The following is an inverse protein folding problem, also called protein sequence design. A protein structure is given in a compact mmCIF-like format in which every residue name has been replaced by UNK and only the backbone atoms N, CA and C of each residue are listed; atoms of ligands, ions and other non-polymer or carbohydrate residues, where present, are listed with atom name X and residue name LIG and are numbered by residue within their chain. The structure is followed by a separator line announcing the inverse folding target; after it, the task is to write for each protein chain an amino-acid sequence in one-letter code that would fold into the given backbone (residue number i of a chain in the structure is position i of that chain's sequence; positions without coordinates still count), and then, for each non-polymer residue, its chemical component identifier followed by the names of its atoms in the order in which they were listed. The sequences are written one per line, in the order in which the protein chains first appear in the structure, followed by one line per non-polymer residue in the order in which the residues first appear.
data_IF_674691072059
#
_entry.id   IF_674691072059
#
_cell.length_a   1.000
_cell.length_b   1.000
_cell.length_c   1.000
_cell.angle_alpha   90.00
_cell.angle_beta   90.00
_cell.angle_gamma   90.00
#
_symmetry.space_group_name_H-M   'P 1'
#
loop_
_entity.id
_entity.type
_entity.pdbx_description
1 polymer ?
#
# COMPACT_ATOMS: atom_id res chain seq x y z
N UNK A 1 15.60 -2.34 6.13
CA UNK A 1 14.90 -2.56 4.43
C UNK A 1 13.48 -1.80 4.13
N UNK A 2 13.09 -0.96 4.65
CA UNK A 2 11.97 0.53 5.04
C UNK A 2 12.02 0.88 3.28
N UNK A 3 12.81 1.41 2.85
CA UNK A 3 13.27 2.24 1.50
C UNK A 3 14.58 1.47 1.03
N UNK A 4 14.46 1.10 0.31
CA UNK A 4 15.52 0.38 -0.46
C UNK A 4 16.18 1.16 -1.77
N UNK A 5 17.08 1.30 -2.41
CA UNK A 5 17.00 2.35 -3.16
C UNK A 5 18.06 1.58 -4.22
N UNK A 6 17.26 1.07 -4.92
CA UNK A 6 18.49 0.34 -6.32
C UNK A 6 18.75 1.19 -6.93
N UNK A 7 20.36 1.42 -7.63
CA UNK A 7 20.51 2.35 -8.68
C UNK A 7 20.17 2.14 -10.05
N UNK A 8 20.10 3.00 -11.03
CA UNK A 8 19.94 3.33 -12.61
C UNK A 8 20.72 4.10 -12.72
N UNK A 9 21.70 4.01 -13.16
CA UNK A 9 22.41 5.41 -14.32
C UNK A 9 21.83 5.60 -15.26
N UNK A 10 20.98 5.06 -16.06
CA UNK A 10 20.32 5.67 -17.14
C UNK A 10 18.97 6.55 -16.81
N UNK A 11 18.67 6.37 -15.60
CA UNK A 11 17.51 6.95 -14.90
C UNK A 11 17.88 8.42 -14.70
N UNK A 12 19.07 8.65 -14.15
CA UNK A 12 19.29 9.64 -13.49
C UNK A 12 19.50 11.48 -14.19
N UNK A 13 18.87 12.20 -13.83
CA UNK A 13 19.00 13.30 -15.03
C UNK A 13 20.26 14.12 -14.27
N UNK A 14 20.93 13.78 -15.32
CA UNK A 14 22.51 14.19 -15.40
C UNK A 14 22.76 15.88 -15.51
N UNK A 15 21.64 16.59 -15.62
CA UNK A 15 21.85 18.04 -15.48
C UNK A 15 21.48 18.30 -14.19
N UNK A 16 21.07 17.55 -13.18
CA UNK A 16 20.61 18.15 -11.97
C UNK A 16 21.94 17.32 -10.82
N UNK A 17 22.42 16.34 -11.29
CA UNK A 17 22.82 15.14 -10.53
C UNK A 17 24.37 14.99 -11.68
N UNK A 18 25.84 15.68 -11.21
CA UNK A 18 26.46 15.27 -12.22
C UNK A 18 27.04 13.69 -12.09
N UNK A 19 26.95 12.98 -11.10
CA UNK A 19 27.18 11.86 -11.12
C UNK A 19 26.45 10.70 -10.27
N UNK A 20 26.33 9.69 -9.85
CA UNK A 20 25.91 8.82 -9.56
C UNK A 20 25.70 9.17 -8.04
N UNK A 21 26.97 9.15 -7.90
CA UNK A 21 27.02 9.24 -6.02
C UNK A 21 25.95 10.65 -5.54
N UNK A 22 26.22 11.63 -6.34
CA UNK A 22 25.09 12.73 -6.07
C UNK A 22 23.94 12.22 -5.62
N UNK A 23 23.25 11.36 -7.08
CA UNK A 23 21.60 10.56 -6.76
C UNK A 23 21.66 9.35 -5.42
N UNK A 24 22.86 9.25 -5.55
CA UNK A 24 22.76 8.20 -4.17
C UNK A 24 22.60 9.09 -2.88
N UNK A 25 23.28 10.13 -2.55
CA UNK A 25 23.43 11.16 -1.43
C UNK A 25 22.06 11.89 -1.36
N UNK A 26 21.67 12.03 -2.33
CA UNK A 26 20.69 12.67 -2.31
C UNK A 26 19.15 11.82 -2.04
N UNK A 27 18.87 10.16 -2.71
CA UNK A 27 18.47 9.32 -1.99
C UNK A 27 18.51 8.99 -0.56
N UNK A 28 19.62 8.70 -0.28
CA UNK A 28 19.94 8.66 1.77
C UNK A 28 19.74 9.83 2.31
N UNK A 29 20.07 10.86 1.85
CA UNK A 29 19.05 12.48 2.88
C UNK A 29 17.76 12.68 2.39
N UNK A 30 17.17 11.91 1.41
CA UNK A 30 15.33 11.14 1.49
C UNK A 30 15.01 9.96 2.18
N UNK A 31 15.97 9.48 2.76
CA UNK A 31 15.82 8.42 3.90
C UNK A 31 15.27 7.08 3.13
N UNK A 32 16.49 6.88 2.35
CA UNK A 32 16.80 5.21 1.93
C UNK A 32 17.43 4.64 3.04
N UNK A 33 17.23 3.41 3.53
CA UNK A 33 17.51 3.07 4.44
C UNK A 33 18.87 1.61 3.84
N UNK A 34 18.69 1.57 2.80
CA UNK A 34 19.97 0.89 2.09
C UNK A 34 20.16 1.21 0.89
N UNK A 35 20.88 0.90 0.23
CA UNK A 35 21.48 1.02 -1.53
C UNK A 35 21.93 0.04 -2.33
N UNK A 36 21.29 -0.48 -3.35
CA UNK A 36 21.72 -1.39 -4.15
C UNK A 36 22.39 -0.72 -5.07
N UNK A 37 23.75 -1.11 -5.27
CA UNK A 37 24.44 -0.68 -6.78
C UNK A 37 24.74 -1.29 -7.76
N UNK A 38 23.96 -1.22 -8.59
CA UNK A 38 23.18 -2.01 -9.98
C UNK A 38 24.02 -1.55 -11.52
N UNK A 39 24.61 -2.32 -11.73
CA UNK A 39 25.77 -1.53 -12.77
C UNK A 39 25.80 -2.54 -14.02
N UNK A 40 25.55 -2.25 -15.62
CA UNK A 40 25.29 -2.70 -16.27
C UNK A 40 26.54 -2.84 -17.41
N UNK A 41 26.69 -1.52 -17.50
CA UNK A 41 27.27 -0.84 -18.48
C UNK A 41 29.04 -0.13 -18.45
N UNK A 42 29.07 -0.65 -17.21
CA UNK A 42 31.06 -0.10 -17.00
C UNK A 42 31.91 -1.54 -17.11
N UNK A 43 32.78 -0.99 -17.16
CA UNK A 43 33.93 -1.94 -17.29
C UNK A 43 34.54 -2.06 -16.05
N UNK A 44 34.28 -3.60 -15.38
CA UNK A 44 35.01 -4.29 -13.98
C UNK A 44 35.68 -3.00 -13.19
N UNK A 45 36.99 -2.35 -13.87
CA UNK A 45 37.97 -1.29 -13.62
C UNK A 45 37.03 -0.47 -12.69
N UNK A 46 36.53 0.17 -13.65
CA UNK A 46 35.42 1.59 -13.39
C UNK A 46 34.48 0.91 -12.37
N UNK A 47 33.62 -0.01 -12.27
CA UNK A 47 32.68 -0.55 -11.60
C UNK A 47 33.32 -0.72 -10.11
N UNK A 48 34.17 -1.50 -10.15
CA UNK A 48 35.05 -1.22 -8.64
C UNK A 48 35.56 -0.01 -7.92
N UNK A 49 35.68 1.06 -8.94
CA UNK A 49 36.24 2.56 -8.62
C UNK A 49 34.90 3.35 -8.48
N UNK A 50 34.01 3.33 -8.55
CA UNK A 50 32.47 3.56 -8.25
C UNK A 50 32.39 2.77 -7.40
N UNK A 51 31.81 1.86 -7.02
CA UNK A 51 31.36 1.00 -5.98
C UNK A 51 32.31 1.75 -4.62
N UNK A 52 33.59 1.69 -5.09
CA UNK A 52 34.26 2.15 -3.37
C UNK A 52 34.25 3.59 -3.11
N UNK A 53 33.80 3.76 -4.06
CA UNK A 53 33.20 5.76 -3.56
C UNK A 53 31.80 5.66 -3.30
N UNK A 54 30.82 4.97 -3.18
CA UNK A 54 29.37 4.73 -3.47
C UNK A 54 29.71 4.29 -1.52
N UNK A 55 30.63 3.15 -1.47
CA UNK A 55 30.74 2.62 -0.25
C UNK A 55 31.09 3.52 1.11
N UNK A 56 32.41 4.74 1.01
CA UNK A 56 32.20 5.87 1.44
C UNK A 56 31.38 6.63 1.71
N UNK A 57 30.68 6.84 0.96
CA UNK A 57 29.38 7.66 0.68
C UNK A 57 28.74 6.73 1.78
N UNK A 58 28.11 5.68 1.84
CA UNK A 58 27.00 5.05 2.56
C UNK A 58 27.74 5.10 3.72
N UNK A 59 28.79 4.27 4.11
CA UNK A 59 29.39 4.61 5.38
C UNK A 59 29.48 5.39 5.80
N UNK A 60 29.47 6.53 5.43
CA UNK A 60 29.53 8.00 6.04
C UNK A 60 27.86 8.17 6.51
N UNK A 61 26.90 7.49 6.70
CA UNK A 61 25.63 7.65 6.76
C UNK A 61 25.30 6.80 7.43
N UNK A 62 26.13 5.46 7.72
CA UNK A 62 25.84 3.92 8.26
C UNK A 62 24.75 3.43 7.41
N UNK A 63 24.47 3.36 6.21
CA UNK A 63 23.67 2.94 5.22
C UNK A 63 24.51 1.58 4.43
N UNK A 64 24.09 0.53 4.74
CA UNK A 64 24.39 -0.88 4.15
C UNK A 64 24.38 -0.28 2.32
N UNK A 65 25.60 -0.86 1.90
CA UNK A 65 25.59 -0.72 0.60
C UNK A 65 25.50 -2.42 -0.08
N UNK A 66 25.01 -2.85 -0.93
CA UNK A 66 24.71 -4.27 -1.29
C UNK A 66 25.31 -4.20 -3.02
N UNK A 67 25.90 -4.79 -3.41
CA UNK A 67 26.20 -4.89 -4.52
C UNK A 67 25.21 -6.02 -5.44
N UNK A 68 24.49 -5.73 -6.89
CA UNK A 68 23.69 -6.20 -7.39
C UNK A 68 24.69 -7.65 -8.30
N UNK A 69 24.41 -8.60 -8.44
CA UNK A 69 24.63 -10.06 -8.94
C UNK A 69 25.67 -10.43 -8.55
N UNK A 70 27.00 -9.30 -8.34
CA UNK A 70 28.67 -9.57 -8.35
C UNK A 70 29.11 -9.68 -7.24
N UNK A 71 29.25 -11.17 -6.61
CA UNK A 71 30.57 -11.27 -5.17
C UNK A 71 31.16 -11.04 -5.11
N UNK A 72 32.27 -11.07 -6.62
CA UNK A 72 33.45 -10.42 -6.38
C UNK A 72 34.09 -9.22 -6.08
N UNK A 73 32.80 -8.70 -7.04
CA UNK A 73 32.85 -6.95 -6.73
C UNK A 73 32.73 -6.38 -5.27
N UNK A 74 31.68 -7.55 -4.43
CA UNK A 74 31.01 -7.16 -3.40
C UNK A 74 32.52 -6.89 -2.15
N UNK A 75 32.82 -8.05 -2.54
CA UNK A 75 34.20 -8.54 -1.83
C UNK A 75 35.52 -7.77 -1.95
N UNK A 76 35.54 -7.52 -3.12
CA UNK A 76 36.58 -6.25 -3.76
C UNK A 76 37.04 -4.73 -3.13
N UNK A 77 35.33 -3.98 -3.35
CA UNK A 77 34.40 -3.15 -2.48
C UNK A 77 34.32 -2.81 -0.84
N UNK A 78 34.66 -4.22 -0.63
CA UNK A 78 34.04 -4.14 0.95
C UNK A 78 32.80 -3.83 0.78
N UNK A 79 31.45 -4.34 0.69
CA UNK A 79 29.93 -3.77 0.42
C UNK A 79 29.93 -4.84 1.71
N UNK A 80 28.57 -3.94 2.03
CA UNK A 80 27.88 -4.83 3.11
C UNK A 80 27.43 -6.22 2.62
N UNK A 81 27.25 -6.37 1.25
CA UNK A 81 26.42 -7.70 0.75
C UNK A 81 26.58 -7.36 -0.34
N UNK A 82 25.42 -8.74 -1.12
CA UNK A 82 24.97 -8.60 -2.48
C UNK A 82 23.15 -9.38 -2.50
N UNK A 83 23.22 -9.39 -3.29
CA UNK A 83 21.58 -9.26 -3.98
C UNK A 83 21.67 -10.37 -5.44
N UNK A 84 21.42 -11.47 -4.79
CA UNK A 84 21.46 -12.55 -6.60
C UNK A 84 19.84 -12.54 -7.03
N UNK A 85 19.96 -12.61 -8.16
CA UNK A 85 18.85 -13.48 -9.02
C UNK A 85 19.12 -15.57 -8.46
N UNK A 86 17.46 -15.83 -9.81
CA UNK A 86 17.88 -16.99 -9.22
C UNK A 86 18.68 -17.79 -10.59
N UNK A 87 19.35 -17.19 -11.33
CA UNK A 87 20.64 -17.32 -12.48
C UNK A 87 21.93 -17.15 -12.01
N UNK A 88 21.65 -16.39 -10.64
CA UNK A 88 22.79 -16.16 -9.86
C UNK A 88 23.85 -17.54 -9.20
N UNK A 89 25.03 -16.64 -8.67
CA UNK A 89 25.88 -17.68 -7.67
C UNK A 89 25.20 -18.32 -6.37
N UNK A 90 24.71 -19.80 -6.24
CA UNK A 90 24.35 -19.89 -5.10
C UNK A 90 24.68 -19.13 -3.46
N UNK A 91 23.59 -18.72 -2.66
CA UNK A 91 23.28 -18.55 -1.33
C UNK A 91 25.01 -18.39 -0.22
N UNK A 92 25.15 -20.07 -0.60
CA UNK A 92 25.95 -20.63 0.26
C UNK A 92 27.64 -20.64 -0.25
N UNK A 93 27.77 -20.62 -1.78
CA UNK A 93 28.88 -19.97 -2.24
C UNK A 93 29.21 -18.69 -1.97
N UNK A 94 27.88 -17.63 -2.48
CA UNK A 94 28.61 -15.75 -1.78
C UNK A 94 28.83 -16.34 -0.49
N UNK A 95 28.13 -16.45 0.61
CA UNK A 95 28.40 -17.06 2.43
C UNK A 95 30.13 -17.22 2.69
N UNK A 96 30.75 -18.33 1.73
CA UNK A 96 31.60 -18.75 1.70
C UNK A 96 32.47 -17.52 1.21
N UNK A 97 32.48 -16.81 0.18
CA UNK A 97 33.07 -15.83 -0.42
C UNK A 97 33.45 -14.70 0.62
N UNK A 98 31.81 -14.30 0.89
CA UNK A 98 31.81 -12.95 1.68
C UNK A 98 32.27 -13.20 3.19
N UNK A 99 32.06 -13.93 3.60
CA UNK A 99 32.02 -14.63 5.10
C UNK A 99 30.44 -13.98 6.21
N UNK A 100 30.25 -14.43 7.24
CA UNK A 100 28.94 -14.76 8.02
C UNK A 100 28.27 -13.79 8.11
N UNK A 101 29.28 -12.41 8.26
CA UNK A 101 28.36 -10.84 8.47
C UNK A 101 28.07 -10.45 7.09
N UNK A 102 28.31 -10.52 5.99
CA UNK A 102 27.80 -10.55 5.10
C UNK A 102 26.34 -10.11 4.84
N UNK A 103 25.67 -9.64 4.28
CA UNK A 103 23.86 -9.71 3.70
C UNK A 103 24.09 -10.12 2.74
N UNK A 104 22.86 -11.24 2.23
CA UNK A 104 22.77 -11.91 1.04
C UNK A 104 21.14 -11.76 1.06
N UNK A 105 21.08 -10.98 -0.02
CA UNK A 105 19.50 -10.90 -0.66
C UNK A 105 19.43 -11.85 -2.11
N UNK A 106 18.19 -12.17 -1.85
CA UNK A 106 17.69 -13.27 -3.16
C UNK A 106 16.27 -12.94 -3.71
N UNK A 107 16.36 -13.14 -5.09
CA UNK A 107 15.34 -12.58 -5.90
C UNK A 107 13.95 -13.83 -5.63
N UNK A 108 13.05 -13.91 -5.25
CA UNK A 108 11.65 -15.02 -5.31
C UNK A 108 10.70 -14.43 -6.15
N UNK A 109 10.42 -15.38 -6.70
CA UNK A 109 9.12 -14.92 -7.32
C UNK A 109 7.71 -16.28 -6.88
N UNK A 110 7.83 -16.94 -6.17
CA UNK A 110 7.20 -17.89 -5.53
C UNK A 110 7.39 -18.30 -4.48
N UNK A 111 6.42 -19.18 -3.68
CA UNK A 111 6.83 -19.63 -2.25
C UNK A 111 8.24 -20.54 -2.24
N UNK A 112 8.30 -21.42 -2.95
CA UNK A 112 9.13 -22.73 -3.43
C UNK A 112 10.32 -22.17 -3.49
N UNK A 113 10.64 -20.87 -4.25
CA UNK A 113 12.15 -20.13 -4.14
C UNK A 113 12.59 -19.19 -3.33
N UNK A 114 11.53 -18.71 -2.60
CA UNK A 114 11.44 -18.48 -1.16
C UNK A 114 12.16 -19.23 0.01
N UNK A 115 11.34 -20.60 0.17
CA UNK A 115 12.12 -21.22 0.72
C UNK A 115 13.19 -21.95 0.92
N UNK A 116 13.53 -22.28 -0.52
CA UNK A 116 14.91 -22.81 -0.86
C UNK A 116 15.78 -21.53 -0.57
N UNK A 117 15.40 -20.54 -1.04
CA UNK A 117 16.47 -19.47 -0.50
C UNK A 117 16.86 -19.24 0.79
N UNK A 118 16.04 -18.99 1.81
CA UNK A 118 16.01 -19.06 3.40
C UNK A 118 16.95 -20.19 3.87
N UNK A 119 16.76 -21.57 3.55
CA UNK A 119 17.03 -22.85 3.60
C UNK A 119 18.54 -22.42 3.19
N UNK A 120 19.30 -21.92 1.89
CA UNK A 120 20.39 -21.49 1.52
C UNK A 120 20.79 -20.67 2.65
N UNK A 121 20.61 -19.99 3.38
CA UNK A 121 20.85 -19.08 4.04
C UNK A 121 20.79 -17.23 3.87
N UNK A 122 19.64 -17.02 2.81
CA UNK A 122 19.63 -15.85 2.51
C UNK A 122 18.86 -14.84 3.74
N UNK A 123 19.57 -13.74 4.02
CA UNK A 123 19.12 -12.84 4.73
C UNK A 123 17.83 -11.70 4.16
N UNK A 124 17.23 -11.55 3.38
CA UNK A 124 15.88 -11.10 2.99
C UNK A 124 16.03 -11.74 1.42
N UNK A 125 14.83 -11.68 1.52
CA UNK A 125 14.08 -11.44 -0.13
C UNK A 125 13.44 -10.07 -0.49
N UNK A 126 14.24 -10.21 -2.24
CA UNK A 126 12.86 -9.26 -2.91
C UNK A 126 12.33 -9.85 -3.71
N UNK A 127 10.87 -9.96 -3.58
CA UNK A 127 10.08 -10.42 -4.52
C UNK A 127 8.92 -9.30 -5.43
N UNK A 128 8.67 -9.60 -6.53
CA UNK A 128 8.19 -9.31 -7.57
C UNK A 128 7.91 -9.80 -8.89
N UNK A 129 7.83 -9.03 -10.29
CA UNK A 129 7.50 -7.38 -10.10
C UNK A 129 6.25 -7.35 -9.25
N UNK A 130 6.01 -6.67 -7.90
CA UNK A 130 4.67 -6.05 -7.85
C UNK A 130 3.71 -5.48 -8.33
N UNK A 131 4.33 -4.61 -9.10
CA UNK A 131 3.14 -3.97 -10.33
C UNK A 131 4.19 -4.20 -11.49
N UNK A 132 3.48 -3.62 -12.69
CA UNK A 132 3.81 -3.35 -13.65
C UNK A 132 4.94 -2.38 -14.01
N UNK A 133 5.93 -2.79 -14.57
CA UNK A 133 7.15 -1.78 -14.86
C UNK A 133 8.13 -1.80 -16.23
N UNK A 134 8.48 -0.83 -16.66
CA UNK A 134 9.02 -0.42 -17.71
C UNK A 134 10.71 -0.40 -17.21
N UNK A 135 10.87 -0.78 -16.23
CA UNK A 135 12.82 -1.43 -15.76
C UNK A 135 13.07 -2.71 -16.25
N UNK A 136 12.39 -3.37 -16.42
CA UNK A 136 12.57 -4.81 -16.81
C UNK A 136 11.63 -5.29 -17.44
N UNK A 137 11.32 -5.68 -18.67
CA UNK A 137 10.73 -5.55 -20.45
C UNK A 137 9.97 -7.06 -20.14
N UNK A 138 10.66 -7.84 -19.78
CA UNK A 138 10.05 -9.65 -19.67
C UNK A 138 10.03 -10.15 -18.61
N UNK A 139 9.00 -9.27 -17.57
CA UNK A 139 8.55 -9.72 -16.33
C UNK A 139 7.15 -9.06 -16.12
N UNK A 140 6.52 -10.57 -16.54
CA UNK A 140 4.70 -10.75 -15.17
C UNK A 140 4.59 -9.99 -14.21
N UNK A 141 3.80 -9.31 -13.73
CA UNK A 141 3.28 -8.69 -12.31
C UNK A 141 3.43 -10.12 -11.63
N UNK A 142 3.86 -10.09 -10.43
CA UNK A 142 3.65 -11.09 -9.23
C UNK A 142 2.45 -10.63 -8.75
N UNK A 143 1.32 -11.54 -8.43
CA UNK A 143 -0.03 -11.04 -8.36
C UNK A 143 0.27 -11.15 -6.62
N UNK A 144 -0.09 -9.92 -6.13
CA UNK A 144 -0.02 -9.46 -4.34
C UNK A 144 -0.44 -10.48 -3.74
N UNK A 145 -1.26 -11.70 -4.10
CA UNK A 145 -2.02 -12.64 -3.10
C UNK A 145 -0.34 -13.54 -3.33
N UNK A 146 0.28 -13.66 -3.78
CA UNK A 146 1.36 -14.57 -4.05
C UNK A 146 2.57 -13.86 -3.40
N UNK A 147 2.98 -12.67 -3.52
CA UNK A 147 3.77 -11.99 -2.71
C UNK A 147 3.04 -12.02 -0.74
N UNK A 148 2.11 -12.10 -0.41
CA UNK A 148 1.69 -12.35 0.44
C UNK A 148 1.74 -13.92 1.11
N UNK A 149 1.52 -14.70 -0.05
CA UNK A 149 2.05 -16.36 0.06
C UNK A 149 3.19 -16.17 0.73
N UNK A 150 4.61 -15.73 0.14
CA UNK A 150 5.74 -15.88 0.19
C UNK A 150 6.18 -15.20 1.58
N UNK A 151 5.81 -13.99 1.86
CA UNK A 151 5.90 -13.46 3.04
C UNK A 151 5.40 -13.93 4.22
N UNK A 152 4.74 -14.82 4.04
CA UNK A 152 4.02 -15.77 5.37
C UNK A 152 4.81 -17.10 4.83
N UNK A 153 5.23 -17.48 4.17
CA UNK A 153 5.95 -19.02 4.49
C UNK A 153 7.71 -18.43 4.67
N UNK A 154 8.21 -17.77 4.79
CA UNK A 154 9.43 -17.42 5.57
C UNK A 154 9.30 -16.55 6.56
N UNK A 155 10.42 -16.58 7.86
CA UNK A 155 10.81 -15.69 8.79
C UNK A 155 11.84 -14.84 8.62
N UNK A 156 12.67 -14.59 7.18
CA UNK A 156 13.34 -13.29 6.51
C UNK A 156 12.43 -12.60 5.95
N UNK A 157 12.67 -11.18 6.51
CA UNK A 157 12.18 -10.34 5.74
C UNK A 157 12.14 -10.29 4.42
N UNK A 158 10.94 -9.48 3.94
CA UNK A 158 10.36 -9.78 2.37
C UNK A 158 10.89 -8.34 1.81
N UNK A 159 11.21 -8.21 0.78
CA UNK A 159 10.81 -6.65 0.12
C UNK A 159 10.09 -6.72 -1.18
N UNK A 160 8.64 -5.59 -1.60
CA UNK A 160 8.59 -5.60 -2.84
C UNK A 160 9.49 -4.88 -3.64
N UNK A 161 9.51 -5.46 -4.90
CA UNK A 161 10.20 -4.76 -5.93
C UNK A 161 9.38 -4.64 -7.50
N UNK A 162 9.52 -3.89 -8.15
CA UNK A 162 9.02 -4.08 -9.67
C UNK A 162 7.90 -3.05 -9.57
N UNK A 163 7.47 -1.94 -10.46
CA UNK A 163 6.83 -0.60 -10.48
C UNK A 163 6.13 -0.51 -9.03
N UNK A 164 7.28 -0.21 -8.07
CA UNK A 164 6.43 0.04 -6.59
C UNK A 164 6.85 1.89 -6.93
N UNK A 165 5.64 2.54 -6.51
CA UNK A 165 5.63 4.38 -6.75
C UNK A 165 4.62 4.73 -5.68
N UNK A 166 4.73 5.91 -5.51
CA UNK A 166 4.19 6.67 -5.11
C UNK A 166 2.32 6.21 -4.77
N UNK A 167 2.30 6.28 -5.89
CA UNK A 167 0.48 6.20 -6.91
C UNK A 167 0.28 4.82 -6.26
N UNK A 168 0.83 3.45 -6.05
CA UNK A 168 0.50 2.36 -5.78
C UNK A 168 0.81 1.63 -4.60
N UNK A 169 1.34 2.27 -3.92
CA UNK A 169 2.24 1.50 -2.69
C UNK A 169 1.05 0.84 -1.08
N UNK A 170 0.38 2.20 -0.90
CA UNK A 170 -0.93 1.68 -0.31
C UNK A 170 -1.83 0.27 -0.98
N UNK A 171 -1.38 -0.40 -1.94
CA UNK A 171 -1.42 -1.62 -2.53
C UNK A 171 -1.16 -2.90 -1.70
N UNK A 172 0.07 -1.95 -0.95
CA UNK A 172 0.85 -3.41 -0.26
C UNK A 172 0.33 -3.47 1.06
N UNK A 173 -0.47 -2.33 1.34
CA UNK A 173 -0.85 -2.60 2.80
C UNK A 173 -1.43 -4.39 2.76
N UNK A 174 -1.34 -4.85 4.18
CA UNK A 174 -1.68 -6.01 4.78
C UNK A 174 -0.77 -7.37 3.54
N UNK A 175 -0.02 -7.04 2.68
CA UNK A 175 1.06 -8.08 2.02
C UNK A 175 1.95 -8.20 3.21
N UNK A 176 2.26 -7.76 4.46
CA UNK A 176 3.71 -8.31 4.87
C UNK A 176 4.70 -8.26 4.63
N UNK A 177 5.09 -7.13 4.06
CA UNK A 177 6.38 -6.77 3.51
C UNK A 177 7.04 -5.94 4.39
N UNK A 178 8.25 -5.65 4.42
CA UNK A 178 9.37 -5.44 5.27
C UNK A 178 9.90 -3.73 4.80
N UNK A 179 9.53 -3.53 3.42
CA UNK A 179 9.50 -2.59 2.93
C UNK A 179 9.55 -2.89 1.96
N UNK A 180 10.03 -1.46 0.53
CA UNK A 180 10.12 -1.75 -0.83
C UNK A 180 11.48 -1.36 -1.59
N UNK A 181 11.76 -2.01 -2.02
CA UNK A 181 13.18 -1.71 -3.46
C UNK A 181 12.50 -1.10 -4.79
N UNK A 182 13.21 0.00 -4.64
CA UNK A 182 12.47 0.89 -6.44
C UNK A 182 13.52 1.29 -6.59
N UNK A 183 13.49 1.30 -7.56
CA UNK A 183 14.63 2.01 -8.93
C UNK A 183 14.07 3.78 -9.70
N UNK A 184 13.02 3.99 -10.03
CA UNK A 184 12.40 4.94 -10.85
C UNK A 184 11.63 5.86 -10.23
N UNK A 185 11.13 4.87 -9.01
CA UNK A 185 10.39 6.25 -8.15
C UNK A 185 11.27 7.15 -7.29
N UNK A 186 12.73 6.94 -7.63
CA UNK A 186 13.94 7.83 -6.66
C UNK A 186 14.62 7.80 -7.87
N UNK A 187 15.38 7.60 -8.79
CA UNK A 187 16.32 7.96 -9.54
C UNK A 187 16.13 8.18 -10.78
N UNK A 188 14.67 8.16 -11.45
CA UNK A 188 14.35 8.56 -12.32
C UNK A 188 13.59 10.25 -11.76
N UNK A 189 13.65 10.99 -10.95
CA UNK A 189 12.82 11.87 -10.36
C UNK A 189 13.83 13.04 -10.09
N UNK A 190 13.24 14.56 -10.95
CA UNK A 190 14.21 15.24 -10.77
C UNK A 190 14.61 15.37 -9.48
N UNK A 191 13.57 15.76 -8.91
CA UNK A 191 13.97 16.08 -6.68
C UNK A 191 14.12 14.58 -6.35
N UNK A 192 15.55 14.20 -6.39
CA UNK A 192 16.05 12.30 -5.97
C UNK A 192 15.31 12.65 -4.10
N UNK A 193 16.03 13.35 -3.26
CA UNK A 193 16.02 13.66 -2.23
C UNK A 193 14.49 13.67 -1.42
N UNK A 194 13.62 14.73 -2.16
CA UNK A 194 12.19 15.48 -1.91
C UNK A 194 11.39 13.83 -2.66
N UNK A 195 11.76 13.23 -3.95
CA UNK A 195 11.00 12.10 -3.76
C UNK A 195 11.25 10.81 -3.09
N UNK A 196 12.30 10.63 -2.76
CA UNK A 196 12.58 9.83 -1.43
C UNK A 196 11.94 9.49 -0.05
N UNK A 197 12.18 11.40 0.00
CA UNK A 197 11.54 11.54 1.25
C UNK A 197 9.95 11.45 1.52
N UNK A 198 9.27 11.87 -0.04
CA UNK A 198 7.62 11.41 0.28
C UNK A 198 7.76 10.10 0.03
N UNK A 199 8.35 9.08 -0.37
CA UNK A 199 8.45 7.47 -0.57
C UNK A 199 8.54 7.61 0.73
N UNK A 200 9.60 7.30 1.72
CA UNK A 200 9.91 7.40 2.90
C UNK A 200 8.71 7.17 3.98
N UNK A 201 7.55 8.56 3.76
CA UNK A 201 6.34 8.59 4.72
C UNK A 201 5.79 7.33 4.08
N UNK A 202 5.21 7.67 2.67
CA UNK A 202 4.39 6.72 2.62
C UNK A 202 4.76 5.10 2.75
N UNK A 203 5.70 4.11 2.91
CA UNK A 203 6.39 3.26 3.56
C UNK A 203 6.24 3.19 4.88
N UNK A 204 6.25 4.47 6.20
CA UNK A 204 6.24 4.00 7.17
C UNK A 204 4.25 4.03 7.07
N UNK A 205 3.72 4.89 6.79
CA UNK A 205 2.28 4.90 6.84
C UNK A 205 1.43 3.67 6.56
N UNK A 206 2.12 2.74 5.20
CA UNK A 206 2.38 1.66 4.54
C UNK A 206 2.16 0.47 5.84
N UNK A 207 3.55 0.60 6.29
CA UNK A 207 3.79 -0.23 7.29
C UNK A 207 2.96 0.19 8.44
N UNK A 208 2.53 0.79 9.31
CA UNK A 208 1.93 1.04 10.55
C UNK A 208 0.23 0.65 9.89
N UNK A 209 -0.59 0.75 8.92
CA UNK A 209 -1.47 0.02 8.33
C UNK A 209 -1.56 -0.75 8.29
N UNK A 210 -0.23 -1.76 7.97
CA UNK A 210 0.02 -3.38 7.85
C UNK A 210 -0.77 -3.85 8.96
N UNK A 211 0.64 -3.27 10.78
CA UNK A 211 0.47 -3.59 11.87
C UNK A 211 -0.80 -3.38 12.44
N UNK A 212 -1.26 -2.27 12.02
CA UNK A 212 -2.80 -1.97 12.69
C UNK A 212 -4.37 -3.04 11.83
N UNK A 213 -3.67 -3.66 10.53
CA UNK A 213 -4.66 -5.11 10.09
C UNK A 213 -4.32 -6.22 11.05
N UNK A 214 -3.08 -6.32 11.21
CA UNK A 214 -2.62 -7.64 11.58
C UNK A 214 -3.61 -7.49 13.39
N UNK A 215 -3.08 -6.53 13.89
CA UNK A 215 -3.82 -6.36 15.16
C UNK A 215 -5.44 -6.65 15.29
N UNK A 216 -5.95 -6.01 13.86
CA UNK A 216 -7.91 -6.39 13.54
C UNK A 216 -7.43 -7.68 13.18
N UNK A 217 -6.81 -8.31 12.33
CA UNK A 217 -6.89 -10.11 12.26
C UNK A 217 -7.28 -10.92 13.11
N UNK A 218 -6.13 -10.32 13.79
CA UNK A 218 -6.14 -11.31 15.07
C UNK A 218 -7.49 -11.01 15.79
N UNK A 219 -8.32 -10.18 15.86
CA UNK A 219 -9.47 -10.08 16.72
C UNK A 219 -10.53 -10.57 15.77
N UNK A 220 -10.43 -10.46 14.58
CA UNK A 220 -11.82 -11.13 13.38
C UNK A 220 -11.49 -12.29 13.37
N UNK A 221 -10.40 -12.97 13.28
CA UNK A 221 -10.11 -14.61 12.58
C UNK A 221 -11.42 -15.58 13.75
N UNK A 222 -11.41 -15.50 15.28
CA UNK A 222 -12.27 -15.97 15.82
C UNK A 222 -13.82 -15.78 15.62
N UNK A 223 -14.06 -14.63 15.44
CA UNK A 223 -15.36 -14.20 14.66
C UNK A 223 -15.92 -14.90 13.34
N UNK A 224 -14.52 -14.96 12.68
CA UNK A 224 -14.95 -15.43 11.29
C UNK A 224 -14.80 -17.03 11.33
N UNK A 225 -14.05 -17.73 12.00
CA UNK A 225 -14.66 -19.07 12.19
C UNK A 225 -15.46 -19.75 11.83
N UNK A 226 -15.52 -20.84 10.78
CA UNK A 226 -16.87 -21.47 10.70
C UNK A 226 -17.94 -20.97 9.82
N UNK A 227 -17.64 -19.73 9.71
CA UNK A 227 -18.38 -18.51 8.66
C UNK A 227 -18.23 -18.38 7.56
N UNK A 228 -19.41 -18.78 6.43
CA UNK A 228 -19.38 -18.90 4.84
C UNK A 228 -18.95 -17.21 4.31
N UNK A 229 -18.90 -16.49 5.19
CA UNK A 229 -18.88 -15.07 4.26
C UNK A 229 -19.45 -13.88 5.49
N UNK A 230 -18.81 -12.82 5.01
CA UNK A 230 -19.49 -11.29 5.89
C UNK A 230 -20.26 -10.67 5.17
N UNK A 231 -21.55 -10.10 5.63
CA UNK A 231 -22.20 -9.54 5.27
C UNK A 231 -22.16 -8.07 5.69
N UNK A 232 -22.31 -7.25 4.94
CA UNK A 232 -21.91 -5.44 5.00
C UNK A 232 -22.92 -4.53 4.90
N UNK A 233 -23.58 -3.60 5.51
CA UNK A 233 -24.06 -3.02 5.80
C UNK A 233 -23.17 -1.84 4.53
N UNK A 234 -24.20 -1.31 3.79
CA UNK A 234 -23.55 -0.12 2.66
C UNK A 234 -23.89 1.48 3.64
N UNK A 235 -24.88 1.85 3.68
CA UNK A 235 -24.87 3.06 4.22
C UNK A 235 -24.38 3.49 5.92
N UNK A 236 -23.51 4.54 5.52
CA UNK A 236 -22.79 4.88 6.55
C UNK A 236 -21.33 3.86 7.21
N UNK A 237 -21.45 2.48 6.63
CA UNK A 237 -20.57 1.39 7.29
C UNK A 237 -19.31 1.36 5.89
N UNK A 238 -20.05 1.10 4.55
CA UNK A 238 -18.79 0.98 3.43
C UNK A 238 -18.62 2.50 3.17
N UNK A 239 -19.78 3.34 2.63
CA UNK A 239 -20.10 4.64 1.76
C UNK A 239 -20.40 5.32 2.99
N UNK A 240 -20.09 6.89 3.09
CA UNK A 240 -20.13 7.99 3.89
C UNK A 240 -21.59 9.23 3.65
N UNK A 241 -22.60 8.09 3.60
CA UNK A 241 -24.15 8.94 2.95
C UNK A 241 -24.60 9.04 3.77
N UNK A 242 -24.57 9.17 5.67
CA UNK A 242 -24.73 9.22 7.24
C UNK A 242 -24.56 11.11 6.85
N UNK A 243 -23.78 11.80 6.11
CA UNK A 243 -23.42 13.17 6.32
C UNK A 243 -24.31 14.56 5.67
N UNK A 244 -24.76 13.37 4.73
CA UNK A 244 -25.77 14.26 3.89
C UNK A 244 -27.37 14.18 4.38
N UNK A 245 -27.82 13.26 5.47
CA UNK A 245 -29.07 12.64 5.64
C UNK A 245 -29.55 13.85 6.93
N UNK A 246 -28.69 14.09 7.60
CA UNK A 246 -29.10 15.40 8.99
C UNK A 246 -29.56 16.22 8.25
N UNK A 247 -28.50 17.21 7.60
CA UNK A 247 -28.78 17.88 6.28
C UNK A 247 -29.93 17.84 5.56
N UNK A 248 -30.12 17.17 4.68
CA UNK A 248 -31.10 16.61 3.99
C UNK A 248 -32.78 16.76 4.15
N UNK A 249 -32.85 16.28 5.81
CA UNK A 249 -33.86 16.46 6.42
C UNK A 249 -33.95 17.62 6.84
N UNK A 250 -33.47 18.71 7.63
CA UNK A 250 -33.46 19.84 7.95
C UNK A 250 -33.85 20.77 7.24
N UNK A 251 -32.90 20.32 5.87
CA UNK A 251 -33.61 21.10 4.42
C UNK A 251 -35.14 21.30 4.01
N UNK A 252 -35.00 19.38 4.02
CA UNK A 252 -36.58 19.51 3.78
C UNK A 252 -37.59 19.73 4.60
N UNK A 253 -37.18 19.46 5.81
CA UNK A 253 -38.22 19.89 6.63
C UNK A 253 -38.35 21.63 6.90
N UNK A 254 -37.49 22.38 6.55
CA UNK A 254 -37.72 23.80 6.62
C UNK A 254 -38.20 24.38 6.00
N UNK A 255 -38.19 23.49 4.49
CA UNK A 255 -39.15 23.99 3.13
C UNK A 255 -40.21 24.02 3.17
N UNK A 256 -40.96 23.25 4.49
CA UNK A 256 -42.47 23.20 4.79
C UNK A 256 -42.43 24.00 5.90
N UNK A 257 -41.68 25.07 6.30
CA UNK A 257 -42.32 25.66 7.21
C UNK A 257 -42.10 25.19 8.62
N UNK A 258 -41.40 23.65 8.90
CA UNK A 258 -41.53 23.08 10.04
C UNK A 258 -39.65 23.45 10.56
N UNK A 259 -39.37 23.11 11.61
CA UNK A 259 -38.08 22.97 12.18
C UNK A 259 -37.53 21.25 13.52
N UNK A 260 -36.69 20.93 12.69
CA UNK A 260 -36.06 20.34 13.03
C UNK A 260 -34.48 20.37 13.73
N UNK A 261 -33.92 19.70 14.83
CA UNK A 261 -32.58 19.93 15.28
C UNK A 261 -31.49 18.70 14.76
N UNK A 262 -30.81 19.06 14.39
CA UNK A 262 -29.43 18.29 13.20
C UNK A 262 -29.45 16.71 14.71
N UNK A 263 -29.08 16.65 15.92
CA UNK A 263 -29.79 15.73 17.08
C UNK A 263 -31.39 14.86 16.07
N UNK A 264 -32.09 15.61 16.50
CA UNK A 264 -33.53 14.82 15.86
C UNK A 264 -33.20 14.28 14.62
N UNK A 265 -33.04 14.86 14.03
CA UNK A 265 -32.59 14.53 12.61
C UNK A 265 -31.95 12.65 12.27
N UNK A 266 -30.52 12.84 13.00
CA UNK A 266 -29.58 11.58 13.48
C UNK A 266 -30.40 10.85 13.63
N UNK A 267 -31.49 10.42 14.41
CA UNK A 267 -32.40 9.89 15.33
C UNK A 267 -33.05 8.96 14.17
N UNK A 268 -33.53 9.53 12.86
CA UNK A 268 -34.72 9.04 12.38
C UNK A 268 -33.69 8.26 11.47
N UNK A 269 -32.13 8.33 11.24
CA UNK A 269 -32.22 7.41 10.38
C UNK A 269 -31.88 6.03 10.70
N UNK A 270 -31.47 5.54 11.87
CA UNK A 270 -32.15 4.01 12.33
C UNK A 270 -33.76 3.54 12.58
N UNK A 271 -34.46 4.64 12.13
CA UNK A 271 -36.09 4.06 12.48
C UNK A 271 -36.35 4.06 11.66
N UNK A 272 -37.47 2.62 11.34
CA UNK A 272 -38.18 2.50 10.00
C UNK A 272 -39.69 3.49 10.01
N UNK A 273 -40.03 3.54 8.28
CA UNK A 273 -40.78 4.25 8.02
C UNK A 273 -42.64 4.71 9.08
N UNK A 274 -42.78 3.84 9.81
CA UNK A 274 -44.21 3.52 10.65
C UNK A 274 -43.39 4.57 12.15
N UNK A 275 -42.28 4.15 12.55
CA UNK A 275 -41.63 5.07 13.70
C UNK A 275 -41.34 6.82 13.51
N UNK A 276 -40.94 6.73 12.22
CA UNK A 276 -40.06 8.21 11.51
C UNK A 276 -42.01 8.61 11.86
N UNK A 277 -43.12 8.45 10.40
CA UNK A 277 -44.13 9.15 10.53
C UNK A 277 -44.49 9.52 12.53
N UNK A 278 -44.73 8.50 12.63
CA UNK A 278 -44.93 8.64 14.79
C UNK A 278 -44.44 9.66 15.39
N UNK A 279 -43.06 9.96 15.30
CA UNK A 279 -42.05 10.52 15.20
C UNK A 279 -42.53 12.25 14.87
N UNK A 280 -42.93 12.31 13.65
CA UNK A 280 -43.77 13.88 13.35
C UNK A 280 -45.11 14.39 13.53
N UNK A 281 -45.67 13.12 13.58
CA UNK A 281 -46.67 13.38 14.08
C UNK A 281 -47.36 14.16 15.38
N UNK A 282 -46.41 13.01 16.21
CA UNK A 282 -46.40 13.67 17.36
C UNK A 282 -45.73 14.87 17.89
N UNK A 283 -44.76 15.31 17.28
CA UNK A 283 -44.23 16.80 17.04
C UNK A 283 -44.61 17.82 16.45
N UNK A 284 -45.35 17.43 15.33
CA UNK A 284 -45.97 18.61 14.83
C UNK A 284 -47.28 18.82 14.48
N UNK A 285 -48.17 17.35 14.87
CA UNK A 285 -49.98 17.48 15.09
C UNK A 285 -50.06 16.49 13.53
N UNK A 286 -51.75 16.08 13.69
CA UNK A 286 -51.78 15.29 12.85
C UNK A 286 -52.21 16.35 11.15
N UNK A 287 -52.01 15.47 10.52
CA UNK A 287 -51.75 16.17 8.75
C UNK A 287 -49.97 16.89 8.59
N UNK A 288 -49.32 16.32 9.56
CA UNK A 288 -47.57 16.54 8.64
C UNK A 288 -47.25 15.66 7.35
N UNK A 289 -46.75 16.76 6.36
CA UNK A 289 -46.88 16.00 5.38
C UNK A 289 -45.68 15.84 4.77
N UNK A 290 -45.49 13.92 5.25
CA UNK A 290 -44.36 13.71 5.45
C UNK A 290 -44.27 12.70 4.40
N UNK A 291 -44.87 12.06 3.83
CA UNK A 291 -44.60 11.43 2.17
C UNK A 291 -44.08 12.68 1.41
N UNK A 292 -44.36 14.18 0.93
CA UNK A 292 -44.15 14.68 0.04
C UNK A 292 -42.53 15.73 0.66
N UNK A 293 -42.20 15.94 2.05
CA UNK A 293 -41.25 16.07 2.94
C UNK A 293 -40.12 15.04 2.08
N UNK A 294 -40.59 13.57 2.65
CA UNK A 294 -39.30 12.17 2.43
C UNK A 294 -39.28 12.50 1.12
N UNK A 295 -39.81 12.87 0.06
CA UNK A 295 -39.47 12.63 -1.27
C UNK A 295 -38.99 13.88 -1.64
N UNK A 296 -39.06 15.22 -1.00
CA UNK A 296 -38.04 16.61 -1.61
C UNK A 296 -36.67 16.01 -1.10
N UNK A 297 -36.60 15.57 0.37
CA UNK A 297 -35.59 15.27 1.24
C UNK A 297 -34.39 14.01 -0.27
N UNK A 298 -35.61 12.90 -0.59
CA UNK A 298 -34.71 12.36 -1.54
C UNK A 298 -34.16 12.56 -2.75
N UNK A 299 -35.12 14.07 -3.17
CA UNK A 299 -34.36 14.99 -4.54
C UNK A 299 -32.74 15.67 -4.02
N UNK A 300 -32.91 16.45 -2.58
CA UNK A 300 -32.14 16.86 -2.10
C UNK A 300 -30.68 16.04 -2.28
N UNK A 301 -30.56 14.47 -1.48
CA UNK A 301 -29.58 13.56 -1.63
C UNK A 301 -29.36 13.43 -2.73
N UNK A 302 -30.34 13.21 -3.62
CA UNK A 302 -29.77 12.68 -4.95
C UNK A 302 -28.33 14.28 -5.77
N UNK A 303 -29.27 15.00 -5.58
CA UNK A 303 -28.49 16.55 -5.90
C UNK A 303 -26.63 16.40 -5.41
N UNK A 304 -26.94 16.54 -4.08
CA UNK A 304 -26.17 16.71 -3.12
C UNK A 304 -24.74 15.20 -3.43
N UNK A 305 -25.30 14.26 -3.97
CA UNK A 305 -24.59 13.19 -4.17
C UNK A 305 -23.92 13.02 -5.76
N UNK A 306 -24.82 13.98 -6.25
CA UNK A 306 -24.46 14.46 -8.22
C UNK A 306 -22.89 15.31 -8.15
N UNK A 307 -23.42 16.19 -7.07
CA UNK A 307 -22.50 17.31 -7.44
C UNK A 307 -21.23 17.07 -6.46
N UNK A 308 -21.43 16.35 -5.22
CA UNK A 308 -20.09 15.97 -4.35
C UNK A 308 -19.31 14.77 -4.45
N UNK A 309 -20.14 13.68 -5.14
CA UNK A 309 -19.55 12.22 -5.30
C UNK A 309 -20.27 11.53 -4.12
N UNK A 310 -19.90 10.22 -4.20
CA UNK A 310 -20.06 9.43 -2.83
C UNK A 310 -18.66 9.10 -2.48
N UNK A 311 -18.12 9.25 -0.70
CA UNK A 311 -17.50 9.13 -0.35
C UNK A 311 -17.26 8.13 0.28
N UNK A 312 -16.10 7.01 -0.01
CA UNK A 312 -16.01 5.89 0.66
C UNK A 312 -15.59 5.94 2.14
N UNK A 313 -16.18 5.60 3.03
CA UNK A 313 -15.56 5.37 4.47
C UNK A 313 -14.19 4.74 4.65
N UNK A 314 -13.06 5.51 5.48
CA UNK A 314 -11.59 5.09 5.18
C UNK A 314 -12.04 3.87 6.01
N UNK A 315 -10.77 2.74 5.74
CA UNK A 315 -10.85 1.43 5.84
C UNK A 315 -11.81 0.55 5.14
N UNK A 316 -12.85 0.95 4.57
CA UNK A 316 -13.84 0.21 4.11
C UNK A 316 -13.10 -0.63 2.59
N UNK A 317 -12.34 0.27 1.66
CA UNK A 317 -11.56 0.16 0.65
C UNK A 317 -10.56 -1.02 1.08
N UNK A 318 -10.01 -1.33 1.76
CA UNK A 318 -8.86 -2.01 2.52
C UNK A 318 -9.32 -3.49 2.95
N UNK A 319 -10.37 -3.22 3.76
CA UNK A 319 -10.89 -4.66 4.69
C UNK A 319 -11.81 -5.02 3.06
N UNK A 320 -12.22 -4.97 2.41
CA UNK A 320 -12.67 -5.50 1.15
C UNK A 320 -12.20 -6.21 0.63
N UNK A 321 -10.76 -5.70 -0.10
CA UNK A 321 -9.57 -5.81 -0.45
C UNK A 321 -8.91 -7.27 0.20
N UNK A 322 -8.15 -7.07 1.71
CA UNK A 322 -8.08 -8.42 2.78
C UNK A 322 -9.44 -9.17 2.59
N UNK A 323 -10.66 -8.86 2.97
CA UNK A 323 -11.23 -10.34 2.92
C UNK A 323 -11.38 -10.96 1.70
N UNK A 324 -11.06 -10.53 0.16
CA UNK A 324 -11.38 -11.00 -0.78
C UNK A 324 -9.70 -11.60 -1.19
N UNK A 325 -8.55 -11.21 -0.43
CA UNK A 325 -6.91 -11.75 -0.66
C UNK A 325 -7.17 -13.07 0.18
N UNK A 326 -7.99 -13.16 0.94
CA UNK A 326 -8.26 -14.40 1.80
C UNK A 326 -9.68 -15.37 1.57
N UNK A 327 -10.03 -15.12 0.40
CA UNK A 327 -11.22 -15.68 -0.75
C UNK A 327 -12.48 -16.10 0.36
N UNK A 328 -12.46 -14.92 1.23
CA UNK A 328 -13.57 -14.91 2.22
C UNK A 328 -14.84 -14.12 1.32
N UNK A 329 -15.99 -14.31 1.44
CA UNK A 329 -17.11 -14.05 0.63
C UNK A 329 -17.67 -13.00 1.33
N UNK A 330 -17.80 -11.97 0.17
CA UNK A 330 -18.76 -10.27 0.48
C UNK A 330 -19.69 -9.95 0.22
N UNK A 331 -20.73 -9.70 0.85
CA UNK A 331 -22.16 -9.37 0.08
C UNK A 331 -22.54 -8.36 1.00
N UNK A 332 -23.23 -7.02 0.36
CA UNK A 332 -24.03 -6.10 0.37
C UNK A 332 -25.45 -6.56 1.22
N UNK A 333 -26.01 -5.70 2.39
CA UNK A 333 -26.98 -5.98 2.88
C UNK A 333 -27.61 -4.44 3.18
N UNK A 334 -28.44 -4.29 2.14
CA UNK A 334 -29.08 -2.56 2.41
C UNK A 334 -30.39 -2.27 2.02
N UNK A 335 -31.02 -1.21 2.65
CA UNK A 335 -32.42 -1.13 2.56
C UNK A 335 -32.75 -0.32 1.44
N UNK A 336 -31.64 0.29 0.95
CA UNK A 336 -31.08 1.35 -0.45
C UNK A 336 -31.79 0.68 -1.33
N UNK A 337 -32.61 0.80 -2.69
CA UNK A 337 -33.01 0.25 -3.63
C UNK A 337 -31.67 0.44 -4.48
N UNK A 338 -32.12 -1.31 -5.22
CA UNK A 338 -31.20 -1.64 -6.01
C UNK A 338 -30.63 -0.86 -7.08
N UNK A 339 -31.74 0.51 -7.65
CA UNK A 339 -30.88 1.12 -9.00
C UNK A 339 -30.05 2.34 -7.72
N UNK A 340 -30.33 2.41 -6.97
CA UNK A 340 -29.32 3.80 -6.42
C UNK A 340 -28.15 2.77 -6.04
N UNK A 341 -27.97 1.54 -5.49
CA UNK A 341 -27.13 0.45 -5.07
C UNK A 341 -26.11 0.27 -6.22
N UNK A 342 -26.72 0.12 -7.47
CA UNK A 342 -26.18 -0.41 -8.71
C UNK A 342 -25.38 1.11 -9.10
N UNK A 343 -25.63 2.78 -8.73
CA UNK A 343 -25.44 3.44 -9.09
C UNK A 343 -23.75 4.28 -8.13
N UNK A 344 -23.78 3.15 -6.96
CA UNK A 344 -22.66 3.89 -5.22
C UNK A 344 -21.76 2.50 -6.01
#
# INVERSE_FOLDING_TARGET
LQVYAVTDRKSVNKKRYATLIDAVEAAIKGGATIVQLREKELSEGAFLAEAKEIKKLTGRYGIPLIINDNVALAKACHADGVHLGQGDMQVEEARAILGDAAIIGVSAHNVEEALLAEKQGADYLGSGSAFVTTTKQDVTALPLKTLREICHAVQIPVVAIGGVSAENINQLVGCDVAGVAVVSAIFAQDEIETATKKLTAQVKDMLAKTETFDALYQKLMPLLQGKKGVLFDMDGTLIDTEKYYNVCWCEAIAKFGYTITKEEALDLRSLGRPHVYRFFEEKYGKGFPYDEMRAYRKKIMEEMLKRDGITVKPGAKEILLWLKSRQIRCMIATATDLERTNRY
#
